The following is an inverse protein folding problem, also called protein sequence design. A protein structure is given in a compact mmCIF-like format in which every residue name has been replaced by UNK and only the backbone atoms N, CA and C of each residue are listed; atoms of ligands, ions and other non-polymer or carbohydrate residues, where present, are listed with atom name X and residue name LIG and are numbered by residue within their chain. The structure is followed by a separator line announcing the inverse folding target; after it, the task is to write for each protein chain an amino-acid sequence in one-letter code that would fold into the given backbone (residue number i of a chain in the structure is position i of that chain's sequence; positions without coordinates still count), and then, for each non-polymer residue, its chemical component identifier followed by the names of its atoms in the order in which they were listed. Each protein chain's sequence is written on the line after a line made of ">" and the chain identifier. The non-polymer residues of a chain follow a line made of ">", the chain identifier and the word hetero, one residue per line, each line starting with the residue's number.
data_IF_245902805807
#
_entry.id   IF_245902805807
#
_cell.length_a   1.000
_cell.length_b   1.000
_cell.length_c   1.000
_cell.angle_alpha   90.00
_cell.angle_beta   90.00
_cell.angle_gamma   90.00
#
_symmetry.space_group_name_H-M   'P 1'
#
loop_
_entity.id
_entity.type
_entity.pdbx_description
1 polymer ?
#
# COMPACT_ATOMS: atom_id res chain seq x y z
N UNK A 1 2.11 -2.16 -11.25
CA UNK A 1 2.01 -2.37 -10.19
C UNK A 1 1.04 -1.38 -9.12
N UNK A 2 0.06 -2.08 -8.16
CA UNK A 2 -0.27 -1.25 -7.48
C UNK A 2 -0.28 -1.80 -6.11
N UNK A 3 0.46 -0.34 -4.85
CA UNK A 3 0.77 -1.25 -3.50
C UNK A 3 -0.55 -0.45 -3.05
N UNK A 4 -0.87 -1.40 -2.13
CA UNK A 4 -1.87 -1.40 -1.18
C UNK A 4 -1.56 -1.38 0.30
N UNK A 5 -1.32 -0.26 0.97
CA UNK A 5 -1.10 0.07 2.37
C UNK A 5 -2.06 -0.01 3.02
N UNK A 6 -2.63 -1.05 3.91
CA UNK A 6 -3.99 -1.37 4.88
C UNK A 6 -3.22 -1.91 5.88
N UNK A 7 -3.45 -1.84 7.20
CA UNK A 7 -3.12 -2.93 8.05
C UNK A 7 -3.99 -3.87 8.69
N UNK A 8 -5.24 -3.69 8.31
CA UNK A 8 -6.05 -4.84 8.63
C UNK A 8 -5.91 -5.42 7.39
N UNK A 9 -5.48 -7.39 7.53
CA UNK A 9 -5.73 -7.93 6.78
C UNK A 9 -6.81 -8.28 5.80
N UNK A 10 -7.92 -8.76 6.25
CA UNK A 10 -9.22 -8.89 5.72
C UNK A 10 -9.35 -7.73 4.61
N UNK A 11 -9.20 -6.49 5.03
CA UNK A 11 -9.46 -5.63 3.97
C UNK A 11 -8.54 -5.50 3.02
N UNK A 12 -6.85 -5.35 3.37
CA UNK A 12 -6.31 -5.54 2.36
C UNK A 12 -5.96 -6.68 1.53
N UNK A 13 -6.34 -7.98 1.99
CA UNK A 13 -6.70 -8.98 0.85
C UNK A 13 -7.80 -8.86 -0.04
N UNK A 14 -8.44 -8.59 0.23
CA UNK A 14 -9.87 -7.48 -0.42
C UNK A 14 -9.80 -6.71 -1.47
N UNK A 15 -8.73 -6.27 -0.82
CA UNK A 15 -8.18 -4.52 -2.24
C UNK A 15 -7.41 -5.69 -3.38
N UNK A 16 -6.23 -6.13 -2.75
CA UNK A 16 -5.26 -6.81 -3.17
C UNK A 16 -6.28 -7.86 -4.79
N UNK A 17 -7.64 -8.88 -3.96
CA UNK A 17 -8.34 -9.41 -5.04
C UNK A 17 -9.29 -8.80 -5.73
N UNK A 18 -10.17 -8.04 -5.69
CA UNK A 18 -10.37 -6.63 -6.18
C UNK A 18 -9.45 -5.98 -7.63
N UNK A 19 -8.81 -5.60 -7.12
CA UNK A 19 -7.57 -5.03 -8.31
C UNK A 19 -7.04 -6.33 -9.08
N UNK A 20 -6.91 -7.22 -8.91
CA UNK A 20 -6.47 -8.80 -9.79
C UNK A 20 -7.65 -8.74 -10.57
N UNK A 21 -8.76 -9.09 -9.99
CA UNK A 21 -10.00 -9.46 -11.04
C UNK A 21 -10.16 -8.30 -11.76
N UNK A 22 -10.31 -6.84 -11.57
CA UNK A 22 -10.15 -6.24 -12.62
C UNK A 22 -9.04 -6.03 -13.97
N UNK A 23 -7.82 -7.07 -13.77
CA UNK A 23 -7.10 -7.02 -14.78
C UNK A 23 -5.85 -6.05 -14.58
N UNK A 24 -5.31 -5.56 -12.87
CA UNK A 24 -4.65 -4.86 -11.91
C UNK A 24 -3.07 -5.38 -11.71
N UNK A 25 -2.21 -5.56 -11.51
CA UNK A 25 -1.22 -5.82 -10.77
C UNK A 25 -1.15 -5.10 -9.42
N UNK A 26 -1.53 -5.79 -8.06
CA UNK A 26 -1.74 -4.95 -6.54
C UNK A 26 -0.59 -6.13 -5.89
N UNK A 27 0.01 -5.33 -4.63
CA UNK A 27 0.46 -6.13 -3.84
C UNK A 27 0.23 -5.36 -2.55
N UNK A 28 -0.59 -6.15 -1.24
CA UNK A 28 -0.98 -5.64 0.17
C UNK A 28 0.26 -5.46 0.88
N UNK A 29 0.62 -4.21 1.60
CA UNK A 29 1.46 -3.87 2.27
C UNK A 29 1.14 -3.57 3.93
N UNK A 30 1.43 -3.91 4.47
CA UNK A 30 1.18 -3.65 6.01
C UNK A 30 1.30 -2.21 6.40
N UNK A 31 2.05 -1.74 6.63
CA UNK A 31 2.52 -0.49 7.11
C UNK A 31 3.20 0.55 6.32
N UNK A 32 3.74 1.81 6.74
CA UNK A 32 5.02 2.39 6.01
C UNK A 32 6.04 1.98 6.26
N UNK A 33 6.47 1.22 6.53
CA UNK A 33 7.96 0.20 6.32
C UNK A 33 7.81 -0.99 5.67
N UNK A 34 7.04 -1.34 5.38
CA UNK A 34 7.26 -2.25 4.01
C UNK A 34 6.53 -1.59 3.00
N UNK A 35 5.77 -0.63 2.92
CA UNK A 35 6.10 0.25 1.53
C UNK A 35 7.58 1.03 1.16
N UNK A 36 7.99 1.58 2.12
CA UNK A 36 9.64 2.15 1.84
C UNK A 36 10.24 0.96 1.50
N UNK A 37 10.13 -0.17 1.93
CA UNK A 37 10.97 -1.10 1.17
C UNK A 37 10.95 -1.57 0.05
N UNK A 38 9.18 -1.90 -0.26
CA UNK A 38 9.21 -2.07 -1.63
C UNK A 38 9.10 -1.08 -2.47
N UNK A 39 9.25 0.69 -2.46
CA UNK A 39 9.44 1.07 -3.18
C UNK A 39 10.96 0.77 -3.33
N UNK A 40 11.65 0.73 -2.85
CA UNK A 40 13.41 0.37 -3.34
C UNK A 40 13.63 -0.68 -3.89
N UNK A 41 12.80 -1.60 -4.26
CA UNK A 41 12.47 -2.31 -5.28
C UNK A 41 11.82 -2.53 -6.34
N UNK A 42 10.67 -1.70 -6.02
CA UNK A 42 9.52 -1.44 -7.63
C UNK A 42 9.14 0.00 -7.30
N UNK A 43 9.03 0.76 -8.35
CA UNK A 43 8.43 2.03 -8.04
C UNK A 43 6.68 1.60 -8.71
N UNK A 44 6.11 1.83 -8.20
CA UNK A 44 4.28 1.50 -8.54
C UNK A 44 3.67 2.40 -9.08
N UNK A 45 2.93 2.24 -10.48
CA UNK A 45 2.01 3.30 -10.74
C UNK A 45 0.70 3.71 -9.31
N UNK A 46 0.30 3.45 -8.45
CA UNK A 46 -0.19 4.12 -7.84
C UNK A 46 0.06 3.50 -6.52
N UNK A 47 -0.37 4.44 -5.43
CA UNK A 47 -0.29 3.66 -4.09
C UNK A 47 -1.80 3.98 -3.03
N UNK A 48 -2.36 2.90 -2.99
CA UNK A 48 -3.42 3.26 -2.58
C UNK A 48 -3.06 2.70 -0.76
N UNK A 49 -3.64 4.15 -0.20
CA UNK A 49 -3.00 4.76 1.40
C UNK A 49 -3.93 4.72 2.32
N UNK A 50 -3.83 3.83 3.82
CA UNK A 50 -5.04 4.43 4.76
C UNK A 50 -4.21 5.37 6.00
N UNK A 51 -4.72 6.37 5.79
CA UNK A 51 -4.06 7.46 6.79
C UNK A 51 -4.21 7.05 8.21
N UNK A 52 -4.93 5.93 8.29
CA UNK A 52 -5.05 5.70 10.49
C UNK A 52 -4.07 4.61 10.32
N UNK A 53 -2.89 4.40 9.98
CA UNK A 53 -1.69 3.09 9.87
C UNK A 53 -1.24 3.51 11.55
N UNK A 54 -1.01 2.49 12.01
CA UNK A 54 -0.20 2.30 13.09
C UNK A 54 1.20 2.70 12.60
N UNK A 55 1.81 3.12 13.73
CA UNK A 55 2.83 4.08 14.02
C UNK A 55 3.38 5.42 12.99
N UNK A 56 3.51 4.95 11.60
CA UNK A 56 3.09 6.30 10.45
C UNK A 56 1.88 6.60 9.88
N UNK A 57 1.36 7.53 10.50
CA UNK A 57 -0.06 7.80 9.84
C UNK A 57 0.31 8.01 7.77
N UNK A 58 -1.07 8.30 7.09
CA UNK A 58 -1.01 8.75 5.95
C UNK A 58 -0.10 9.80 5.51
N UNK A 59 -0.87 11.05 6.20
CA UNK A 59 0.03 12.05 6.30
C UNK A 59 2.11 12.27 6.22
N UNK A 60 2.36 11.36 6.99
CA UNK A 60 3.76 11.89 6.96
C UNK A 60 4.20 10.51 6.33
N UNK A 61 3.64 9.40 5.91
CA UNK A 61 3.88 8.67 5.01
C UNK A 61 3.98 9.27 3.73
N UNK A 62 2.76 10.47 3.07
CA UNK A 62 2.53 11.21 2.12
C UNK A 62 3.91 11.57 2.32
N UNK A 63 4.54 12.94 3.06
CA UNK A 63 5.37 13.26 3.74
C UNK A 63 6.16 13.03 3.05
N UNK A 64 7.50 11.39 3.11
CA UNK A 64 8.34 11.54 2.84
C UNK A 64 8.42 10.64 1.22
N UNK A 65 7.13 10.18 0.71
CA UNK A 65 6.72 10.07 -0.62
C UNK A 65 7.22 11.25 -1.79
N UNK A 66 7.15 12.61 -1.08
CA UNK A 66 6.91 13.30 -1.87
C UNK A 66 8.55 14.33 -2.06
#
# INVERSE_FOLDING_TARGET
>A
MIYCVEDERNIRELLVYTLHSTGFEAKGLENGTQLFEELGNLIPDLILLDIMLPGDDGYTILGKIR
#
